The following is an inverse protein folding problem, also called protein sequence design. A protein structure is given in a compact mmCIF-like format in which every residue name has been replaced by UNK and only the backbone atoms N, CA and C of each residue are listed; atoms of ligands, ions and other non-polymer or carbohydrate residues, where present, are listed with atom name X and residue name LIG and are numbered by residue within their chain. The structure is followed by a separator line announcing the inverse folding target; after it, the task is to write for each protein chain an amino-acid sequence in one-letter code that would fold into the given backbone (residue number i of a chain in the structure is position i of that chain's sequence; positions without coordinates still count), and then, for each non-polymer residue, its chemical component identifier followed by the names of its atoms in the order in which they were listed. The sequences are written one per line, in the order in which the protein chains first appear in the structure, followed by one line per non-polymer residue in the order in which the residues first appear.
data_IF_512090928537
#
_entry.id   IF_512090928537
#
_cell.length_a   1.000
_cell.length_b   1.000
_cell.length_c   1.000
_cell.angle_alpha   90.00
_cell.angle_beta   90.00
_cell.angle_gamma   90.00
#
_symmetry.space_group_name_H-M   'P 1'
#
loop_
_entity.id
_entity.type
_entity.pdbx_description
1 polymer ?
#
# COMPACT_ATOMS: atom_id res chain seq x y z
N UNK A 1 -3.60 -8.59 -9.37
CA UNK A 1 -2.09 -8.96 -8.86
C UNK A 1 -2.90 -7.43 -7.53
N UNK A 2 -2.96 -8.75 -6.35
CA UNK A 2 -3.42 -8.04 -4.68
C UNK A 2 -2.13 -6.94 -3.53
N UNK A 3 -2.45 -6.31 -3.66
CA UNK A 3 -0.98 -5.46 -3.01
C UNK A 3 -1.65 -5.70 -1.56
N UNK A 4 -0.49 -6.61 -0.63
CA UNK A 4 -0.16 -7.28 0.79
C UNK A 4 -0.88 -5.85 1.66
N UNK A 5 -1.40 -5.28 2.57
CA UNK A 5 -1.74 -4.54 3.93
C UNK A 5 -0.71 -5.13 4.73
N UNK A 6 0.04 -4.15 5.58
CA UNK A 6 0.80 -4.35 6.76
C UNK A 6 -0.54 -5.48 7.73
N UNK A 7 -1.37 -5.11 7.71
CA UNK A 7 -2.65 -6.18 8.38
C UNK A 7 -2.32 -7.78 7.96
N UNK A 8 -1.97 -7.98 6.89
CA UNK A 8 -2.37 -8.90 6.09
C UNK A 8 -0.73 -9.92 6.30
N UNK A 9 -0.01 -8.85 6.08
CA UNK A 9 1.44 -9.37 6.46
C UNK A 9 1.89 -10.28 8.11
N UNK A 10 1.65 -9.37 9.14
CA UNK A 10 1.33 -9.54 10.18
C UNK A 10 0.59 -10.97 10.69
N UNK A 11 -0.46 -10.74 9.82
CA UNK A 11 -1.07 -12.20 10.39
C UNK A 11 -0.34 -13.39 9.88
N UNK A 12 0.55 -12.84 8.81
CA UNK A 12 1.16 -14.22 8.44
C UNK A 12 2.30 -14.26 9.00
N UNK A 13 2.75 -13.96 9.99
CA UNK A 13 3.42 -13.92 10.31
C UNK A 13 5.30 -13.05 9.76
N UNK A 14 5.01 -12.91 8.68
CA UNK A 14 5.96 -12.04 7.41
C UNK A 14 6.49 -10.30 8.01
N UNK A 15 7.21 -10.27 8.36
CA UNK A 15 8.24 -8.98 7.97
C UNK A 15 8.22 -8.05 6.86
N UNK A 16 7.12 -6.90 6.46
CA UNK A 16 7.90 -6.53 5.12
C UNK A 16 9.25 -6.13 5.44
N UNK A 17 9.76 -6.16 4.75
CA UNK A 17 11.41 -5.54 3.94
C UNK A 17 11.06 -4.04 4.04
N UNK A 18 9.99 -3.43 3.37
CA UNK A 18 9.91 -2.55 3.39
C UNK A 18 8.37 -2.19 3.23
N UNK A 19 8.19 -0.86 3.73
CA UNK A 19 6.65 -0.56 3.96
C UNK A 19 6.13 1.40 3.54
N UNK A 20 5.60 0.68 2.32
CA UNK A 20 4.89 2.08 1.80
C UNK A 20 3.89 2.34 2.44
N UNK A 21 3.78 3.34 3.10
CA UNK A 21 2.94 4.55 4.01
C UNK A 21 2.02 5.58 2.65
N UNK A 22 1.16 5.50 2.61
CA UNK A 22 0.01 6.47 2.11
C UNK A 22 -0.88 7.37 3.20
N UNK A 23 -0.83 8.66 2.74
CA UNK A 23 -1.31 9.79 3.78
C UNK A 23 -2.53 9.85 2.92
N UNK A 24 -3.25 11.18 3.44
CA UNK A 24 -4.52 11.36 3.20
C UNK A 24 -5.08 11.69 1.73
N UNK A 25 -4.20 12.52 1.14
CA UNK A 25 -4.18 12.36 -0.91
C UNK A 25 -4.00 11.20 -1.06
N UNK A 26 -3.64 10.21 -0.79
CA UNK A 26 -3.17 9.05 -1.33
C UNK A 26 -4.34 8.14 -1.29
N UNK A 27 -5.07 8.31 -0.19
CA UNK A 27 -5.99 7.63 0.42
C UNK A 27 -7.58 8.14 -0.21
N UNK A 28 -7.49 9.33 -0.55
CA UNK A 28 -8.68 10.18 -0.82
C UNK A 28 -9.10 10.85 -1.93
N UNK A 29 -8.16 11.52 -2.19
CA UNK A 29 -7.87 12.05 -3.68
C UNK A 29 -7.73 10.92 -4.81
N UNK A 30 -8.99 11.34 -6.11
CA UNK A 30 -8.62 10.34 -6.96
C UNK A 30 -7.62 10.47 -7.83
N UNK A 31 -7.14 11.44 -8.01
CA UNK A 31 -5.69 11.30 -8.92
C UNK A 31 -4.95 10.96 -8.04
N UNK A 32 -4.33 11.06 -6.74
CA UNK A 32 -3.12 10.82 -6.11
C UNK A 32 -3.46 9.06 -5.93
N UNK A 33 -4.62 8.96 -5.41
CA UNK A 33 -5.34 7.40 -5.34
C UNK A 33 -4.61 6.65 -6.73
N UNK A 34 -4.90 6.69 -7.65
CA UNK A 34 -4.19 6.45 -8.74
C UNK A 34 -2.57 6.33 -8.81
N UNK A 35 -2.23 7.13 -8.86
CA UNK A 35 -0.89 7.55 -8.91
C UNK A 35 0.42 6.42 -7.64
N UNK A 36 -0.51 6.73 -6.65
CA UNK A 36 -0.51 5.39 -5.43
C UNK A 36 -0.51 3.81 -5.85
N UNK A 37 -1.76 3.72 -6.16
CA UNK A 37 -1.65 2.53 -6.63
C UNK A 37 -0.67 2.10 -7.54
N UNK A 38 -0.44 2.97 -8.37
CA UNK A 38 0.70 2.35 -9.52
C UNK A 38 1.95 2.15 -9.21
N UNK A 39 2.39 2.95 -7.79
CA UNK A 39 3.44 2.92 -7.62
C UNK A 39 3.74 1.56 -6.43
N UNK A 40 2.70 1.43 -5.81
CA UNK A 40 2.38 0.44 -4.82
C UNK A 40 2.83 -1.59 -5.74
N UNK A 41 2.31 -1.50 -7.10
CA UNK A 41 2.37 -2.43 -8.08
C UNK A 41 3.89 -2.46 -8.22
N UNK A 42 4.78 -1.40 -8.65
CA UNK A 42 6.25 -1.77 -8.96
C UNK A 42 6.24 -2.02 -7.93
#
# INVERSE_FOLDING_TARGET
MTIATMAEMIARGEKPEILFWVGCAGSFDDRAKKITKAIAKI
#
